data_IF_848563622390
#
_entry.id   IF_848563622390
#
_cell.length_a   1.000
_cell.length_b   1.000
_cell.length_c   1.000
_cell.angle_alpha   90.00
_cell.angle_beta   90.00
_cell.angle_gamma   90.00
#
_symmetry.space_group_name_H-M   'P 1'
#
loop_
_entity.id
_entity.type
_entity.pdbx_description
1 polymer ?
#
# COMPACT_ATOMS: atom_id res chain seq x y z
N UNK A 1 -2.19 -5.94 28.38
CA UNK A 1 -1.23 -6.80 27.74
C UNK A 1 -1.74 -6.22 25.79
N UNK A 2 -0.85 -5.17 25.43
CA UNK A 2 -0.63 -4.77 24.50
C UNK A 2 -0.93 -5.93 23.26
N UNK A 3 -1.86 -6.12 22.88
CA UNK A 3 -2.04 -6.94 21.51
C UNK A 3 -0.95 -7.00 20.66
N UNK A 4 -0.17 -7.52 20.11
CA UNK A 4 1.11 -7.56 18.91
C UNK A 4 -0.04 -7.77 18.11
N UNK A 5 -0.35 -6.34 17.02
CA UNK A 5 -1.39 -6.09 16.40
C UNK A 5 -0.13 -6.43 15.13
N UNK A 6 -0.51 -7.71 14.38
CA UNK A 6 0.22 -7.93 13.38
C UNK A 6 0.20 -6.62 12.29
N UNK A 7 1.03 -5.61 12.51
CA UNK A 7 1.03 -4.85 11.13
C UNK A 7 1.08 -5.10 9.68
N UNK A 8 0.02 -4.93 9.20
CA UNK A 8 -0.28 -5.40 7.70
C UNK A 8 0.61 -4.87 7.13
N UNK A 9 0.72 -4.69 5.80
CA UNK A 9 1.29 -4.41 4.78
C UNK A 9 0.98 -3.22 3.96
N UNK A 10 -0.58 -3.20 4.28
CA UNK A 10 -1.12 -2.13 4.40
C UNK A 10 -1.27 -1.14 5.23
N UNK A 11 -1.24 -1.25 6.62
CA UNK A 11 -0.35 -0.29 7.51
C UNK A 11 0.88 0.55 7.24
N UNK A 12 1.64 0.11 6.84
CA UNK A 12 3.07 0.51 6.07
C UNK A 12 2.50 1.29 5.00
N UNK A 13 1.75 0.54 3.94
CA UNK A 13 1.72 1.85 2.84
C UNK A 13 0.64 3.06 3.56
N UNK A 14 -0.23 3.00 4.37
CA UNK A 14 -0.79 4.12 4.73
C UNK A 14 0.17 5.41 5.77
N UNK A 15 1.07 4.52 6.75
CA UNK A 15 1.89 5.46 7.32
C UNK A 15 2.91 5.76 6.35
N UNK A 16 3.56 5.31 4.83
CA UNK A 16 4.22 5.94 4.00
C UNK A 16 3.48 7.11 2.97
N UNK A 17 2.32 7.07 3.22
CA UNK A 17 1.51 7.83 2.57
C UNK A 17 1.40 9.56 2.67
N UNK A 18 1.40 8.92 4.60
CA UNK A 18 1.20 10.02 5.21
C UNK A 18 2.27 10.76 5.43
N UNK A 19 3.72 9.91 5.20
CA UNK A 19 4.79 10.50 5.86
C UNK A 19 5.53 11.10 4.11
N UNK A 20 4.83 10.88 3.29
CA UNK A 20 5.16 11.41 1.91
C UNK A 20 4.32 12.59 1.50
N UNK A 21 3.42 12.38 1.90
CA UNK A 21 2.63 13.82 1.45
C UNK A 21 3.04 15.13 2.86
N UNK A 22 4.11 14.95 3.47
CA UNK A 22 4.41 16.24 4.12
C UNK A 22 5.72 17.01 3.67
N UNK A 23 5.37 18.01 3.75
CA UNK A 23 6.48 19.20 3.65
C UNK A 23 7.86 18.80 3.69
N UNK A 24 8.07 18.04 4.37
CA UNK A 24 9.82 17.70 4.66
C UNK A 24 9.56 16.39 5.34
N UNK A 25 9.30 15.01 4.41
CA UNK A 25 9.30 14.21 4.60
C UNK A 25 10.47 13.65 5.47
N UNK A 26 10.43 12.56 6.17
CA UNK A 26 11.42 11.68 7.11
C UNK A 26 12.55 10.55 6.04
N UNK A 27 13.15 11.12 5.33
CA UNK A 27 13.71 10.10 4.60
C UNK A 27 13.82 8.11 5.03
N UNK A 28 14.30 8.60 6.80
CA UNK A 28 14.67 7.38 7.54
C UNK A 28 13.39 6.32 7.53
N UNK A 29 12.04 7.16 7.55
CA UNK A 29 10.81 6.50 8.14
C UNK A 29 10.42 6.30 6.29
N UNK A 30 10.40 6.67 5.44
CA UNK A 30 10.36 6.13 4.43
C UNK A 30 11.23 5.16 3.73
N UNK A 31 12.21 4.64 3.96
CA UNK A 31 12.58 3.97 3.78
C UNK A 31 12.31 2.62 4.68
N UNK A 32 12.44 2.92 5.74
CA UNK A 32 11.78 1.50 6.75
C UNK A 32 10.38 0.76 6.11
N UNK A 33 9.29 1.82 5.88
CA UNK A 33 8.40 1.47 5.16
C UNK A 33 8.29 0.77 3.85
N UNK A 34 8.86 1.31 3.12
CA UNK A 34 9.61 0.63 1.96
C UNK A 34 9.99 -0.64 2.02
N UNK A 35 10.64 -0.71 2.54
CA UNK A 35 11.22 -1.93 2.97
C UNK A 35 10.49 -3.14 3.63
N UNK A 36 9.24 -2.70 4.74
CA UNK A 36 8.21 -3.54 5.56
C UNK A 36 7.55 -3.36 4.52
N UNK A 37 6.93 -3.06 3.80
CA UNK A 37 5.87 -3.36 2.65
C UNK A 37 6.60 -4.30 0.98
N UNK A 38 8.28 -4.34 0.96
CA UNK A 38 8.95 -4.85 -0.15
C UNK A 38 8.41 -4.26 -1.40
N UNK A 39 9.19 -2.68 -0.98
CA UNK A 39 8.87 -2.20 -1.95
C UNK A 39 10.33 -1.57 -2.56
N UNK A 40 11.02 -1.34 -3.67
CA UNK A 40 12.33 -0.42 -4.17
C UNK A 40 12.71 0.54 -3.74
N UNK A 41 13.21 1.22 -2.99
CA UNK A 41 13.47 2.62 -2.85
C UNK A 41 13.76 3.08 -4.16
N UNK A 42 13.10 4.30 -4.49
CA UNK A 42 13.24 5.01 -5.23
C UNK A 42 13.99 6.72 -4.76
N UNK A 43 15.05 7.39 -5.75
CA UNK A 43 15.42 8.56 -5.48
C UNK A 43 14.29 9.92 -5.78
N UNK A 44 13.80 9.34 -6.62
CA UNK A 44 12.50 10.41 -7.18
C UNK A 44 11.28 10.29 -6.52
N UNK A 45 10.88 11.60 -5.86
CA UNK A 45 9.56 11.36 -5.22
C UNK A 45 8.01 10.96 -5.93
N UNK A 46 8.11 11.38 -7.09
CA UNK A 46 7.02 10.87 -7.98
C UNK A 46 6.77 9.50 -8.07
N UNK A 47 7.99 8.93 -9.09
CA UNK A 47 8.08 7.49 -9.06
C UNK A 47 7.73 6.64 -7.85
N UNK A 48 8.19 7.47 -6.34
CA UNK A 48 7.88 6.51 -5.14
C UNK A 48 6.26 6.80 -4.80
N UNK A 49 5.36 8.00 -5.26
CA UNK A 49 4.26 7.95 -4.58
C UNK A 49 3.39 7.32 -5.74
N UNK A 50 3.80 7.27 -6.88
CA UNK A 50 2.98 6.56 -7.53
C UNK A 50 3.24 5.05 -7.68
N UNK A 51 4.58 4.44 -7.10
CA UNK A 51 4.39 2.88 -6.02
C UNK A 51 3.83 2.67 -5.78
N UNK A 52 3.53 3.46 -4.25
CA UNK A 52 3.31 3.62 -3.24
C UNK A 52 1.54 2.97 -3.45
N UNK A 53 0.88 4.76 -4.03
CA UNK A 53 -0.37 3.96 -4.66
C UNK A 53 -0.67 3.17 -5.12
N UNK A 54 -0.18 2.67 -6.38
CA UNK A 54 -0.25 0.92 -6.75
C UNK A 54 -0.29 0.45 -6.03
N UNK A 55 0.33 0.16 -4.95
CA UNK A 55 0.20 -0.63 -3.84
C UNK A 55 -1.28 -0.84 -3.00
N UNK A 56 -0.99 0.08 -3.23
CA UNK A 56 -1.92 0.83 -1.81
C UNK A 56 -3.63 -0.03 -2.40
N UNK A 57 -2.99 0.33 -3.67
CA UNK A 57 -4.92 -0.07 -4.76
C UNK A 57 -4.94 -1.59 -4.97
N UNK A 58 -4.19 -2.55 -4.85
CA UNK A 58 -3.50 -3.55 -5.18
C UNK A 58 -3.74 -4.14 -3.64
N UNK A 59 -3.46 -3.82 -2.74
CA UNK A 59 -3.82 -4.45 -1.38
C UNK A 59 -5.40 -4.11 -0.41
N UNK A 60 -5.80 -3.19 -1.59
CA UNK A 60 -7.41 -2.97 -0.72
C UNK A 60 -7.80 -3.78 -1.52
N UNK A 61 -8.12 -3.95 -2.60
CA UNK A 61 -8.65 -5.04 -4.21
C UNK A 61 -8.36 -6.84 -3.32
N UNK A 62 -7.57 -6.64 -2.79
CA UNK A 62 -6.92 -8.18 -1.74
C UNK A 62 -7.97 -8.26 -0.93
N UNK A 63 -7.92 -7.13 0.21
CA UNK A 63 -8.98 -7.02 1.14
C UNK A 63 -10.56 -7.06 0.99
N UNK A 64 -10.86 -5.69 -0.46
CA UNK A 64 -12.03 -6.58 -0.87
C UNK A 64 -12.34 -6.46 -2.14
N UNK A 65 -11.64 -8.10 -2.79
CA UNK A 65 -12.28 -8.30 -3.88
C UNK A 65 -14.21 -8.27 -4.03
N UNK A 66 -14.15 -7.14 -4.90
CA UNK A 66 -15.37 -6.69 -5.96
C UNK A 66 -16.37 -8.08 -5.60
N UNK A 67 -17.52 -7.61 -5.20
CA UNK A 67 -18.40 -8.76 -5.57
C UNK A 67 -19.11 -8.59 -6.95
N UNK A 68 -19.22 -9.83 -7.40
CA UNK A 68 -19.72 -9.86 -8.37
C UNK A 68 -18.79 -10.62 -9.68
N UNK A 69 -17.90 -12.34 -9.20
CA UNK A 69 -18.28 -13.12 -10.84
C UNK A 69 -19.16 -12.39 -11.69
N UNK A 70 -19.06 -11.64 -12.89
CA UNK A 70 -20.37 -11.71 -13.86
C UNK A 70 -20.17 -13.09 -14.40
N UNK A 71 -21.36 -13.57 -13.71
CA UNK A 71 -21.72 -15.31 -13.80
C UNK A 71 -21.69 -14.90 -15.45
N UNK A 72 -21.11 -16.11 -15.78
CA UNK A 72 -21.44 -16.32 -17.10
C UNK A 72 -22.50 -16.81 -17.46
N UNK A 73 -23.13 -15.86 -18.60
CA UNK A 73 -24.41 -16.19 -18.91
C UNK A 73 -24.46 -17.46 -20.49
N UNK A 74 -24.27 -18.70 -20.20
CA UNK A 74 -24.23 -19.80 -20.79
C UNK A 74 -25.33 -19.93 -20.21
N UNK A 75 -27.06 -19.48 -20.59
CA UNK A 75 -28.15 -19.77 -20.99
C UNK A 75 -29.23 -19.59 -21.89
N UNK A 76 -29.50 -20.67 -22.60
CA UNK A 76 -30.28 -20.36 -23.54
C UNK A 76 -29.87 -20.28 -25.11
#
# INVERSE_FOLDING_TARGET
>A
MHSAQKYSALDHLEDLIDELIKDNPEETLVRLHMKAAGMKYSSDPVSRLSTVLTALEQAREQINPKDGRRNHGKDL
#
